data_IF_248985625405
#
_entry.id   IF_248985625405
#
_cell.length_a   1.000
_cell.length_b   1.000
_cell.length_c   1.000
_cell.angle_alpha   90.00
_cell.angle_beta   90.00
_cell.angle_gamma   90.00
#
_symmetry.space_group_name_H-M   'P 1'
#
loop_
_entity.id
_entity.type
_entity.pdbx_description
1 polymer ?
#
# COMPACT_ATOMS: atom_id res chain seq x y z
N UNK A 1 11.95 -1.37 5.62
CA UNK A 1 11.86 -1.92 7.06
C UNK A 1 10.77 -2.96 7.14
N UNK A 2 11.09 -4.37 7.52
CA UNK A 2 9.91 -5.19 8.03
C UNK A 2 8.77 -4.85 8.94
N UNK A 3 7.65 -4.09 8.49
CA UNK A 3 6.47 -4.16 9.66
C UNK A 3 6.35 -5.71 9.61
N UNK A 4 6.91 -5.90 11.42
CA UNK A 4 6.59 -7.35 12.02
C UNK A 4 5.00 -7.33 12.10
N UNK A 5 4.60 -8.56 10.94
CA UNK A 5 3.41 -8.88 11.01
C UNK A 5 3.61 -10.16 11.83
N UNK A 6 3.53 -10.08 12.96
CA UNK A 6 3.78 -11.41 13.82
C UNK A 6 1.76 -11.93 13.68
N UNK A 7 1.97 -13.63 13.61
CA UNK A 7 0.97 -14.02 13.16
C UNK A 7 1.01 -15.03 14.90
N UNK A 8 0.14 -15.51 15.03
CA UNK A 8 0.25 -15.93 16.30
C UNK A 8 -1.19 -16.53 16.92
N UNK A 9 -0.95 -17.47 18.06
CA UNK A 9 -1.93 -18.06 18.24
C UNK A 9 -2.87 -17.70 19.47
N UNK A 10 -4.11 -17.71 19.98
CA UNK A 10 -4.48 -16.99 20.62
C UNK A 10 -4.07 -17.43 22.06
N UNK A 11 -3.82 -16.27 22.47
CA UNK A 11 -3.37 -16.03 23.96
C UNK A 11 -1.95 -16.24 24.25
N UNK A 12 -0.72 -15.76 23.13
CA UNK A 12 0.26 -16.29 23.06
C UNK A 12 0.80 -14.84 23.32
N UNK A 13 0.63 -14.10 23.60
CA UNK A 13 1.27 -12.45 23.87
C UNK A 13 0.07 -11.62 24.83
N UNK A 14 0.50 -11.34 25.85
CA UNK A 14 -0.35 -10.41 26.93
C UNK A 14 -0.44 -9.08 26.35
N UNK A 15 -0.85 -8.18 26.67
CA UNK A 15 -1.17 -6.86 26.70
C UNK A 15 0.24 -6.02 26.71
N UNK A 16 0.67 -6.65 27.91
CA UNK A 16 2.04 -5.94 28.10
C UNK A 16 3.11 -6.50 27.08
N UNK A 17 3.45 -7.54 26.63
CA UNK A 17 4.29 -7.97 25.79
C UNK A 17 3.82 -7.31 24.24
N UNK A 18 2.60 -7.04 23.82
CA UNK A 18 2.39 -6.33 22.78
C UNK A 18 2.47 -4.53 22.68
N UNK A 19 2.14 -4.24 23.83
CA UNK A 19 3.09 -2.88 24.49
C UNK A 19 4.76 -2.77 23.96
N UNK A 20 4.92 -3.95 24.52
CA UNK A 20 6.58 -3.91 24.18
C UNK A 20 7.03 -3.94 23.09
N UNK A 21 5.98 -5.23 22.62
CA UNK A 21 6.87 -5.67 20.81
C UNK A 21 5.99 -4.26 19.68
N UNK A 22 4.92 -3.72 20.15
CA UNK A 22 3.94 -3.12 18.60
C UNK A 22 3.41 -1.91 19.70
N UNK A 23 4.07 -1.04 19.95
CA UNK A 23 3.10 0.35 20.43
C UNK A 23 2.86 0.50 19.23
N UNK A 24 1.70 1.57 19.01
CA UNK A 24 1.34 2.62 18.10
C UNK A 24 2.05 3.80 17.35
N UNK A 25 3.40 4.14 18.40
CA UNK A 25 4.12 4.89 17.88
C UNK A 25 5.96 4.04 18.27
N UNK A 26 5.62 3.19 17.42
CA UNK A 26 6.86 2.12 16.69
C UNK A 26 7.58 2.41 15.36
N UNK A 27 8.12 3.67 15.33
CA UNK A 27 8.61 4.23 14.14
C UNK A 27 9.92 3.77 14.24
N UNK A 28 10.91 2.85 13.94
CA UNK A 28 12.43 3.00 14.12
C UNK A 28 12.75 3.29 12.28
N UNK A 29 13.92 4.31 12.46
CA UNK A 29 14.52 4.48 11.23
C UNK A 29 16.34 4.05 11.39
N UNK A 30 16.87 3.45 10.93
CA UNK A 30 18.75 3.40 11.10
C UNK A 30 18.39 2.84 12.58
N UNK A 31 18.07 1.77 13.43
CA UNK A 31 18.13 1.82 14.58
C UNK A 31 17.70 2.45 15.25
N UNK A 32 17.55 3.63 15.75
CA UNK A 32 17.02 4.52 16.40
C UNK A 32 15.57 5.05 16.34
N UNK A 33 14.80 5.79 17.05
CA UNK A 33 13.47 5.97 17.07
C UNK A 33 13.66 7.28 16.75
N UNK A 34 13.25 7.77 15.12
CA UNK A 34 13.40 9.22 14.57
C UNK A 34 12.86 10.31 15.74
N UNK A 35 13.83 11.04 15.46
CA UNK A 35 13.83 12.66 16.13
C UNK A 35 12.58 13.64 15.34
N UNK A 36 12.14 12.87 14.31
CA UNK A 36 11.04 13.66 13.72
C UNK A 36 9.94 13.08 13.21
N UNK A 37 8.63 13.57 12.66
CA UNK A 37 7.76 12.61 12.63
C UNK A 37 7.63 12.00 10.94
N UNK A 38 7.37 11.25 10.99
CA UNK A 38 7.91 9.88 10.01
C UNK A 38 6.71 8.95 9.58
N UNK A 39 6.96 8.73 8.38
CA UNK A 39 5.82 7.81 7.98
C UNK A 39 6.44 7.10 6.88
N UNK A 40 5.42 5.55 6.89
CA UNK A 40 6.15 4.57 5.37
C UNK A 40 4.64 4.56 4.47
N UNK A 41 4.77 4.35 3.45
CA UNK A 41 3.61 4.60 2.52
C UNK A 41 3.92 3.15 1.49
N UNK A 42 3.03 2.24 1.29
CA UNK A 42 3.15 0.72 0.86
C UNK A 42 1.86 0.92 0.15
N UNK A 43 2.25 0.70 -1.13
CA UNK A 43 1.01 1.06 -2.13
C UNK A 43 0.92 -0.27 -2.76
N UNK A 44 -0.03 -1.36 -2.66
CA UNK A 44 -0.01 -2.62 -3.14
C UNK A 44 -1.31 -2.66 -4.68
N UNK A 45 -0.91 -3.36 -5.62
CA UNK A 45 -1.57 -2.91 -7.08
C UNK A 45 -1.69 -4.10 -7.31
N UNK A 46 -2.86 -4.81 -8.38
CA UNK A 46 -3.26 -5.62 -9.11
C UNK A 46 -3.50 -5.24 -10.43
N UNK A 47 -4.41 -4.23 -10.46
CA UNK A 47 -5.15 -4.26 -11.60
C UNK A 47 -4.43 -4.09 -12.79
N UNK A 48 -3.03 -3.27 -12.72
CA UNK A 48 -2.09 -3.07 -14.11
C UNK A 48 -0.73 -3.20 -13.59
N UNK A 49 0.27 -3.53 -14.11
CA UNK A 49 1.62 -4.12 -13.65
C UNK A 49 2.99 -2.46 -14.70
N UNK A 50 3.58 -2.23 -13.98
CA UNK A 50 4.38 -1.57 -14.66
C UNK A 50 4.95 -2.22 -15.23
N UNK A 51 4.99 -1.86 -16.82
CA UNK A 51 5.49 -2.94 -18.01
C UNK A 51 6.97 -2.54 -18.14
N UNK A 52 7.39 -1.31 -17.97
CA UNK A 52 9.07 -0.90 -18.16
C UNK A 52 9.55 0.35 -17.04
N UNK A 53 10.59 0.73 -17.47
CA UNK A 53 10.96 2.12 -16.33
C UNK A 53 10.72 3.09 -16.55
N UNK A 54 10.41 3.53 -17.48
CA UNK A 54 9.63 4.91 -18.05
C UNK A 54 8.74 4.80 -17.46
N UNK A 55 7.34 3.76 -17.55
CA UNK A 55 6.71 3.44 -16.67
C UNK A 55 6.38 3.71 -15.28
N UNK A 56 7.43 3.73 -14.50
CA UNK A 56 7.67 3.47 -13.38
C UNK A 56 8.34 4.29 -12.98
N UNK A 57 9.18 5.30 -13.61
CA UNK A 57 9.57 6.89 -13.41
C UNK A 57 8.44 7.42 -13.20
N UNK A 58 7.49 7.80 -14.60
CA UNK A 58 6.46 8.49 -14.45
C UNK A 58 5.21 7.95 -13.52
N UNK A 59 5.55 6.76 -12.87
CA UNK A 59 4.18 6.34 -11.97
C UNK A 59 4.77 7.21 -10.53
N UNK A 60 6.15 6.74 -10.04
CA UNK A 60 6.92 7.21 -9.14
C UNK A 60 6.95 9.03 -8.85
N UNK A 61 6.40 9.38 -9.92
CA UNK A 61 6.33 11.12 -10.46
C UNK A 61 5.19 11.38 -9.95
N UNK A 62 4.34 11.26 -10.22
CA UNK A 62 2.77 11.08 -10.42
C UNK A 62 2.54 11.27 -8.43
N UNK A 63 3.17 9.98 -8.08
CA UNK A 63 2.98 9.38 -6.81
C UNK A 63 3.48 10.64 -5.68
N UNK A 64 4.55 11.12 -6.49
CA UNK A 64 5.59 12.22 -5.40
C UNK A 64 4.88 13.63 -5.69
N UNK A 65 4.22 14.19 -6.80
CA UNK A 65 3.40 15.24 -6.97
C UNK A 65 1.98 15.22 -6.25
N UNK A 66 1.68 13.95 -5.86
CA UNK A 66 0.48 14.35 -4.78
C UNK A 66 1.03 14.01 -3.08
N UNK A 67 2.05 13.17 -2.82
CA UNK A 67 2.44 12.98 -1.59
C UNK A 67 3.21 14.18 -0.91
N UNK A 68 4.58 14.66 -1.77
CA UNK A 68 5.34 16.01 -1.65
C UNK A 68 4.58 17.24 -0.87
N UNK A 69 3.51 17.68 -1.19
CA UNK A 69 3.34 18.80 -0.75
C UNK A 69 2.34 18.83 0.27
N UNK A 70 1.84 17.72 0.68
CA UNK A 70 1.27 17.51 1.70
C UNK A 70 2.15 17.09 2.77
N UNK A 71 3.59 15.89 2.96
CA UNK A 71 4.24 15.50 3.99
C UNK A 71 5.53 16.64 3.84
N UNK A 72 6.04 17.42 3.29
CA UNK A 72 6.84 18.10 3.43
C UNK A 72 6.32 19.67 3.99
N UNK A 73 5.16 20.05 3.38
CA UNK A 73 5.12 20.73 4.67
C UNK A 73 4.63 20.87 6.10
N UNK A 74 4.14 19.34 6.78
CA UNK A 74 4.02 18.95 7.61
C UNK A 74 5.39 18.42 8.65
N UNK A 75 6.60 18.83 8.10
CA UNK A 75 8.00 17.86 7.97
C UNK A 75 8.29 16.98 8.20
N UNK A 76 7.54 16.09 7.68
CA UNK A 76 7.23 15.02 7.95
C UNK A 76 8.17 14.02 6.69
N UNK A 77 9.08 12.50 7.48
CA UNK A 77 9.87 12.14 6.57
C UNK A 77 8.98 10.64 5.74
N UNK A 78 8.76 10.72 4.93
CA UNK A 78 8.34 9.19 4.21
C UNK A 78 9.45 8.49 3.54
N UNK A 79 9.17 6.93 3.02
CA UNK A 79 9.25 6.12 2.37
C UNK A 79 8.03 5.40 1.74
N UNK A 80 8.31 5.19 0.57
CA UNK A 80 7.29 4.98 -0.25
C UNK A 80 7.45 3.53 -1.12
N UNK A 81 7.08 2.37 -0.99
CA UNK A 81 7.33 1.18 -1.66
C UNK A 81 5.57 0.86 -2.56
N UNK A 82 6.27 0.54 -3.77
CA UNK A 82 5.35 -0.51 -4.55
C UNK A 82 5.26 -1.95 -4.59
N UNK A 83 4.11 -2.98 -4.50
CA UNK A 83 4.32 -4.02 -4.70
C UNK A 83 2.90 -4.49 -5.57
N UNK A 84 3.44 -5.12 -6.54
CA UNK A 84 2.64 -5.67 -7.57
C UNK A 84 2.20 -7.32 -7.12
N UNK A 85 0.94 -7.49 -7.34
CA UNK A 85 0.72 -8.75 -6.99
C UNK A 85 -0.24 -9.20 -8.33
N UNK A 86 -0.11 -10.67 -8.32
CA UNK A 86 -0.70 -11.34 -9.79
C UNK A 86 -2.17 -10.97 -9.93
N UNK A 87 -2.89 -10.43 -10.62
CA UNK A 87 -3.87 -9.93 -11.05
C UNK A 87 -5.48 -11.27 -11.35
N UNK A 88 -4.30 -12.25 -11.91
CA UNK A 88 -5.06 -13.67 -11.86
C UNK A 88 -5.76 -14.07 -10.47
N UNK A 89 -5.17 -13.48 -9.33
CA UNK A 89 -5.15 -14.21 -7.70
C UNK A 89 -6.16 -12.94 -7.50
N UNK A 90 -6.55 -12.04 -8.12
CA UNK A 90 -7.39 -10.54 -7.71
C UNK A 90 -9.05 -10.94 -8.08
N UNK A 91 -9.81 -10.81 -7.17
CA UNK A 91 -11.06 -10.64 -7.29
C UNK A 91 -11.88 -9.59 -6.88
N UNK A 92 -13.07 -9.34 -7.22
CA UNK A 92 -13.65 -8.03 -7.23
C UNK A 92 -15.76 -9.06 -6.46
N UNK A 93 -15.48 -8.60 -5.05
CA UNK A 93 -17.10 -9.25 -5.13
C UNK A 93 -16.70 -11.27 -5.26
N UNK A 94 -15.59 -11.62 -5.47
CA UNK A 94 -15.95 -12.84 -5.87
C UNK A 94 -15.74 -13.53 -6.96
N UNK A 95 -15.79 -11.93 -8.27
CA UNK A 95 -15.68 -12.07 -9.35
C UNK A 95 -14.49 -12.07 -10.34
N UNK A 96 -14.09 -12.56 -10.95
CA UNK A 96 -12.80 -11.71 -11.71
C UNK A 96 -13.11 -10.41 -12.27
N UNK A 97 -11.59 -9.93 -12.40
CA UNK A 97 -12.04 -8.53 -12.73
C UNK A 97 -11.54 -8.34 -14.21
N UNK A 98 -12.64 -7.88 -15.14
CA UNK A 98 -12.71 -7.98 -16.56
C UNK A 98 -11.33 -7.08 -17.20
N UNK A 99 -10.90 -7.47 -18.02
CA UNK A 99 -9.40 -7.09 -18.74
C UNK A 99 -9.82 -5.86 -19.15
N UNK A 100 -9.15 -4.95 -19.52
CA UNK A 100 -8.85 -3.25 -19.51
C UNK A 100 -9.63 -3.23 -21.12
N UNK A 101 -10.94 -2.64 -21.38
CA UNK A 101 -11.29 -2.37 -22.50
C UNK A 101 -11.96 -3.20 -22.71
N UNK A 102 -12.65 -4.31 -22.42
CA UNK A 102 -13.33 -5.54 -22.71
C UNK A 102 -15.14 -4.52 -22.20
N UNK A 103 -16.21 -4.87 -23.17
CA UNK A 103 -17.20 -4.32 -22.78
C UNK A 103 -17.65 -4.33 -21.63
N UNK A 104 -17.56 -5.65 -20.84
CA UNK A 104 -18.05 -5.46 -19.33
C UNK A 104 -17.25 -4.72 -18.34
N UNK A 105 -15.62 -4.16 -18.45
CA UNK A 105 -15.43 -3.27 -18.14
C UNK A 105 -15.40 -1.65 -18.47
N UNK A 106 -16.01 -1.68 -19.48
CA UNK A 106 -16.61 -0.42 -19.97
C UNK A 106 -18.15 0.02 -19.68
N UNK A 107 -18.58 -0.82 -19.21
CA UNK A 107 -20.06 -1.18 -18.17
C UNK A 107 -19.76 -0.88 -16.60
N UNK A 108 -18.80 -1.54 -16.33
CA UNK A 108 -18.48 -1.32 -14.79
C UNK A 108 -18.04 0.26 -14.55
N UNK A 109 -16.95 0.43 -15.40
CA UNK A 109 -16.77 2.72 -15.80
C UNK A 109 -17.78 3.25 -15.26
N UNK A 110 -18.80 3.03 -16.46
CA UNK A 110 -20.29 3.40 -17.18
C UNK A 110 -20.86 3.67 -16.27
N UNK A 111 -21.37 2.98 -15.64
CA UNK A 111 -22.96 2.80 -14.56
C UNK A 111 -22.41 2.56 -13.14
N UNK A 112 -20.86 2.81 -12.38
CA UNK A 112 -19.91 2.49 -11.22
C UNK A 112 -20.91 1.22 -10.27
N UNK A 113 -20.82 0.09 -11.73
CA UNK A 113 -21.32 -1.01 -10.57
C UNK A 113 -20.57 -2.27 -11.17
N UNK A 114 -20.34 -3.31 -10.11
CA UNK A 114 -19.78 -4.43 -10.20
C UNK A 114 -20.08 -5.75 -10.64
N UNK A 115 -20.61 -6.06 -11.94
CA UNK A 115 -21.70 -7.05 -12.67
C UNK A 115 -21.07 -7.75 -13.73
N UNK A 116 -21.26 -9.01 -13.54
CA UNK A 116 -20.93 -10.34 -14.71
C UNK A 116 -21.77 -10.05 -16.03
#
# INVERSE_FOLDING_TARGET
MPKWGFQYTKGAFTLEDKEKLLGPDDFWSGGVKPAHPSTTISIYQAAAKVGNKEEGENFLEALDDVVRPVLKSKGIRWESNVYETPRDLWKLQGMAVPDFGTEIFKRWVKNDTLTD
#
